data_IF_240823320769
#
_entry.id   IF_240823320769
#
_cell.length_a   1.000
_cell.length_b   1.000
_cell.length_c   1.000
_cell.angle_alpha   90.00
_cell.angle_beta   90.00
_cell.angle_gamma   90.00
#
_symmetry.space_group_name_H-M   'P 1'
#
loop_
_entity.id
_entity.type
_entity.pdbx_description
1 polymer ?
#
# COMPACT_ATOMS: atom_id res chain seq x y z
N UNK A 1 -11.43 -5.19 -7.92
CA UNK A 1 -10.52 -4.12 -8.70
C UNK A 1 -10.79 -2.71 -8.63
N UNK A 2 -10.68 -2.07 -6.52
CA UNK A 2 -11.46 -1.02 -6.37
C UNK A 2 -10.46 -0.33 -5.04
N UNK A 3 -10.20 -1.38 -4.48
CA UNK A 3 -9.56 -1.17 -3.09
C UNK A 3 -8.21 -0.84 -3.52
N UNK A 4 -7.22 -2.10 -4.54
CA UNK A 4 -5.88 -2.05 -5.01
C UNK A 4 -5.37 -0.41 -5.21
N UNK A 5 -6.30 -0.01 -6.33
CA UNK A 5 -6.01 1.41 -7.08
C UNK A 5 -5.92 2.33 -5.86
N UNK A 6 -7.12 2.37 -4.80
CA UNK A 6 -7.29 3.17 -4.03
C UNK A 6 -5.51 3.31 -3.21
N UNK A 7 -4.77 1.72 -2.61
CA UNK A 7 -3.60 2.00 -2.16
C UNK A 7 -2.26 2.12 -2.90
N UNK A 8 -2.82 2.01 -4.68
CA UNK A 8 -1.94 2.61 -5.66
C UNK A 8 -2.03 3.88 -5.52
N UNK A 9 -3.01 4.42 -5.62
CA UNK A 9 -2.92 6.16 -5.83
C UNK A 9 -2.50 6.44 -4.53
N UNK A 10 -2.83 6.41 -3.53
CA UNK A 10 -2.00 7.01 -2.19
C UNK A 10 -0.68 6.67 -2.03
N UNK A 11 0.04 5.77 -2.62
CA UNK A 11 1.77 5.62 -3.24
C UNK A 11 1.74 6.70 -4.09
N UNK A 12 1.45 6.83 -5.14
CA UNK A 12 1.40 7.91 -5.92
C UNK A 12 1.10 9.49 -5.83
N UNK A 13 0.50 9.42 -4.77
CA UNK A 13 0.30 11.30 -4.33
C UNK A 13 1.93 11.01 -3.35
N UNK A 14 2.26 10.17 -2.91
CA UNK A 14 3.43 10.12 -1.96
C UNK A 14 4.63 10.14 -2.71
N UNK A 15 4.82 9.88 -3.66
CA UNK A 15 5.79 9.69 -4.94
C UNK A 15 6.21 10.97 -5.28
N UNK A 16 4.92 11.58 -5.43
CA UNK A 16 4.83 12.98 -6.38
C UNK A 16 4.96 14.21 -5.24
N UNK A 17 4.76 13.90 -4.27
CA UNK A 17 5.51 14.65 -2.60
C UNK A 17 3.69 15.83 -2.51
N UNK A 18 2.79 14.85 -2.71
CA UNK A 18 1.20 15.90 -2.03
C UNK A 18 0.78 15.24 -1.04
N UNK A 19 1.75 14.16 -0.63
CA UNK A 19 1.64 13.43 0.77
C UNK A 19 2.84 12.96 1.44
N UNK A 20 3.07 13.67 2.41
CA UNK A 20 4.24 12.99 3.27
C UNK A 20 4.08 11.53 3.70
N UNK A 21 5.14 10.72 3.97
CA UNK A 21 5.52 9.73 4.68
C UNK A 21 4.50 9.29 5.80
N UNK A 22 4.66 10.26 7.00
CA UNK A 22 4.29 9.51 8.14
C UNK A 22 2.56 9.91 7.82
N UNK A 23 2.29 10.72 6.71
CA UNK A 23 0.64 10.85 6.07
C UNK A 23 0.48 9.86 5.54
N UNK A 24 1.33 8.73 5.05
CA UNK A 24 0.96 7.77 4.01
C UNK A 24 1.05 6.55 4.94
N UNK A 25 2.22 6.50 6.38
CA UNK A 25 2.10 5.25 7.17
C UNK A 25 0.41 5.40 7.66
N UNK A 26 0.18 6.74 8.50
CA UNK A 26 -0.77 6.93 9.13
C UNK A 26 -2.39 6.33 8.36
N UNK A 27 -2.32 6.70 7.39
CA UNK A 27 -3.42 6.24 6.47
C UNK A 27 -3.43 4.61 6.18
N UNK A 28 -2.10 4.14 5.96
CA UNK A 28 -1.90 2.74 5.54
C UNK A 28 -2.33 2.26 7.47
N UNK A 29 -1.98 2.07 8.02
CA UNK A 29 -2.12 1.88 9.67
C UNK A 29 -3.73 1.61 9.87
N UNK A 30 -4.71 3.17 9.36
CA UNK A 30 -5.74 2.93 9.19
C UNK A 30 -6.72 2.40 8.50
N UNK A 31 -6.25 1.99 7.41
CA UNK A 31 -6.78 0.66 6.79
C UNK A 31 -6.52 -0.32 6.77
N UNK A 32 -5.05 -1.04 6.95
CA UNK A 32 -5.30 -1.79 7.93
C UNK A 32 -5.25 -2.80 8.67
N UNK A 33 -6.14 -2.11 9.67
CA UNK A 33 -6.94 -2.01 10.96
C UNK A 33 -8.24 -1.98 10.37
N UNK A 34 -8.54 -1.71 9.29
CA UNK A 34 -10.24 -1.79 8.42
C UNK A 34 -10.59 -2.99 8.42
N UNK A 35 -10.77 -4.04 8.88
CA UNK A 35 -11.23 -5.62 8.72
C UNK A 35 -12.68 -5.28 7.05
N UNK A 36 -13.17 -4.45 6.73
CA UNK A 36 -14.56 -4.79 6.00
C UNK A 36 -13.56 -4.19 4.97
N UNK A 37 -12.39 -3.19 4.92
CA UNK A 37 -12.09 -2.65 3.64
C UNK A 37 -10.90 -3.75 3.39
N UNK A 38 -10.47 -4.90 4.21
CA UNK A 38 -9.52 -6.18 3.71
C UNK A 38 -10.65 -7.60 3.24
N UNK A 39 -11.51 -7.48 3.54
CA UNK A 39 -12.73 -8.33 3.27
C UNK A 39 -13.54 -8.38 1.80
N UNK A 40 -13.28 -6.78 1.77
CA UNK A 40 -13.80 -6.29 0.43
C UNK A 40 -13.04 -7.08 -0.85
N UNK A 41 -11.83 -7.23 -0.55
CA UNK A 41 -10.86 -7.31 -1.72
C UNK A 41 -11.26 -8.49 -1.99
N UNK A 42 -11.11 -8.70 -3.44
CA UNK A 42 -10.56 -10.28 -4.37
C UNK A 42 -9.55 -10.56 -3.72
N UNK A 43 -9.54 -12.23 -3.55
CA UNK A 43 -8.57 -13.36 -2.71
C UNK A 43 -7.03 -13.24 -3.10
N UNK A 44 -6.98 -12.89 -4.47
CA UNK A 44 -5.54 -12.63 -5.55
C UNK A 44 -4.88 -11.33 -5.02
N UNK A 45 -5.53 -10.25 -4.71
CA UNK A 45 -5.41 -9.08 -4.80
C UNK A 45 -5.13 -8.93 -3.06
N UNK A 46 -5.48 -9.39 -2.11
CA UNK A 46 -5.87 -9.27 -1.03
C UNK A 46 -4.56 -9.11 -0.53
N UNK A 47 -3.98 -10.28 -0.84
CA UNK A 47 -2.41 -10.46 -0.12
C UNK A 47 -1.48 -9.66 -0.69
N UNK A 48 -1.72 -9.49 -1.75
CA UNK A 48 -0.53 -8.43 -2.41
C UNK A 48 -0.89 -6.74 -1.89
N UNK A 49 -2.43 -6.31 -1.75
CA UNK A 49 -2.46 -5.15 -0.40
C UNK A 49 -1.64 -5.46 0.90
N UNK A 50 -2.21 -6.52 1.50
CA UNK A 50 -2.04 -6.63 3.25
C UNK A 50 -0.39 -6.49 3.26
N UNK A 51 0.37 -7.21 2.08
CA UNK A 51 1.43 -7.43 2.35
C UNK A 51 2.30 -5.42 1.82
N UNK A 52 1.87 -5.18 0.74
CA UNK A 52 2.32 -3.51 0.73
C UNK A 52 1.70 -2.70 2.03
N UNK A 53 0.71 -2.97 2.50
CA UNK A 53 0.26 -2.26 3.33
C UNK A 53 1.06 -2.26 4.69
N UNK A 54 1.16 -3.77 4.89
CA UNK A 54 2.25 -4.33 6.22
C UNK A 54 3.66 -3.53 6.10
N UNK A 55 4.42 -3.68 4.33
CA UNK A 55 5.61 -2.97 4.92
C UNK A 55 6.08 -1.85 4.78
N UNK A 56 4.84 -0.78 4.27
CA UNK A 56 4.55 0.76 4.92
C UNK A 56 4.56 1.32 6.19
N UNK A 57 3.71 0.48 7.03
CA UNK A 57 3.49 0.41 8.42
C UNK A 57 5.00 -0.07 9.29
N UNK A 58 5.15 -1.06 8.94
CA UNK A 58 6.92 -1.67 9.74
C UNK A 58 7.61 -0.94 9.08
N UNK A 59 8.16 -0.64 7.98
CA UNK A 59 8.82 0.62 7.66
C UNK A 59 9.24 1.89 8.42
N UNK A 60 8.21 2.36 8.94
CA UNK A 60 8.43 3.46 9.74
C UNK A 60 8.60 3.38 11.28
N UNK A 61 7.83 1.92 11.39
CA UNK A 61 7.75 1.42 12.95
C UNK A 61 9.59 1.14 13.58
N UNK A 62 9.83 0.33 12.49
CA UNK A 62 11.54 0.12 12.55
C UNK A 62 12.75 1.11 11.87
N UNK A 63 12.25 2.36 12.05
CA UNK A 63 12.80 3.59 11.40
C UNK A 63 13.95 3.33 10.44
N UNK A 64 13.25 2.24 9.02
CA UNK A 64 13.85 1.89 8.16
C UNK A 64 12.73 2.22 6.51
N UNK A 65 12.97 3.73 6.98
CA UNK A 65 12.17 4.56 5.60
C UNK A 65 12.39 3.78 4.51
N UNK A 66 10.99 3.35 3.73
CA UNK A 66 11.28 2.59 2.12
C UNK A 66 11.68 3.83 1.25
N UNK A 67 12.75 2.71 0.48
CA UNK A 67 13.27 3.77 -0.77
C UNK A 67 12.04 3.90 -1.78
N UNK A 68 12.53 4.67 -2.41
CA UNK A 68 11.36 5.65 -3.50
C UNK A 68 11.22 4.46 -4.62
N UNK A 69 12.02 3.30 -4.57
CA UNK A 69 12.02 1.92 -5.70
C UNK A 69 10.96 1.10 -4.72
N UNK A 70 10.83 1.02 -3.84
CA UNK A 70 10.17 0.03 -3.01
C UNK A 70 8.85 0.32 -3.53
N UNK A 71 8.76 1.52 -3.02
CA UNK A 71 6.64 1.93 -3.90
C UNK A 71 6.63 1.65 -5.23
N UNK A 72 7.53 2.19 -6.09
CA UNK A 72 7.60 1.69 -7.60
C UNK A 72 7.37 0.33 -7.97
N UNK A 73 8.02 -0.32 -6.79
CA UNK A 73 7.49 -1.77 -6.71
C UNK A 73 5.77 -2.51 -6.39
N UNK A 74 5.85 -1.80 -5.29
CA UNK A 74 4.47 -2.00 -4.57
C UNK A 74 3.62 -1.75 -5.62
N UNK A 75 3.43 -0.30 -6.61
CA UNK A 75 2.60 0.02 -7.35
C UNK A 75 2.53 -0.82 -8.70
N UNK A 76 3.71 -1.77 -8.68
CA UNK A 76 3.86 -2.12 -9.94
C UNK A 76 3.13 -4.33 -9.61
N UNK A 77 3.16 -4.22 -8.18
CA UNK A 77 2.58 -5.53 -7.94
C UNK A 77 1.27 -5.12 -7.60
N UNK A 78 0.57 -3.69 -7.33
CA UNK A 78 -1.14 -3.51 -7.38
C UNK A 78 -1.49 -3.71 -9.02
N UNK A 79 -0.95 -2.78 -9.88
CA UNK A 79 -1.45 -2.63 -11.11
C UNK A 79 -0.90 -3.72 -11.83
N UNK A 80 -0.24 -4.75 -11.83
CA UNK A 80 -0.31 -5.44 -13.11
C UNK A 80 -0.83 -6.87 -12.37
N UNK A 81 -1.88 -7.47 -13.34
CA UNK A 81 -2.47 -8.51 -13.42
C UNK A 81 -1.43 -9.61 -13.02
N UNK A 82 -1.94 -10.29 -11.73
CA UNK A 82 -1.54 -11.23 -11.11
C UNK A 82 -1.32 -12.54 -12.52
N UNK A 83 -0.59 -13.02 -13.62
CA UNK A 83 -0.80 -13.77 -14.00
C UNK A 83 -0.02 -14.64 -14.24
N UNK A 84 -0.15 -15.44 -13.19
CA UNK A 84 -0.08 -16.96 -13.01
C UNK A 84 1.57 -17.73 -12.75
#
# INVERSE_FOLDING_TARGET
>A
MLTSDVVSGMIKLYLHGYVSYDELVGWAVDKFTDVEYIEDTDDEHSDAMFDVLSQITTGEIEDNHLDPNDFAHFINRLDAPQFT
#
